data_IF_644696012444
#
_entry.id   IF_644696012444
#
_cell.length_a   1.000
_cell.length_b   1.000
_cell.length_c   1.000
_cell.angle_alpha   90.00
_cell.angle_beta   90.00
_cell.angle_gamma   90.00
#
_symmetry.space_group_name_H-M   'P 1'
#
loop_
_entity.id
_entity.type
_entity.pdbx_description
1 polymer ?
#
# COMPACT_ATOMS: atom_id res chain seq x y z
N UNK A 1 -5.38 9.03 -33.08
CA UNK A 1 -3.84 9.00 -32.80
C UNK A 1 -3.66 9.95 -31.56
N UNK A 2 -3.67 9.53 -30.40
CA UNK A 2 -3.12 10.50 -29.13
C UNK A 2 -1.47 10.70 -29.15
N UNK A 3 -1.42 11.82 -29.03
CA UNK A 3 -0.10 12.18 -28.93
C UNK A 3 0.71 11.57 -27.52
N UNK A 4 2.04 10.97 -27.92
CA UNK A 4 2.42 10.82 -26.72
C UNK A 4 3.05 11.93 -25.64
N UNK A 5 2.96 12.57 -24.60
CA UNK A 5 3.14 13.11 -23.83
C UNK A 5 4.53 14.02 -23.99
N UNK A 6 4.80 15.50 -24.49
CA UNK A 6 5.73 16.32 -24.85
C UNK A 6 7.11 15.91 -23.62
N UNK A 7 8.17 16.14 -24.28
CA UNK A 7 9.31 15.86 -22.82
C UNK A 7 9.35 17.29 -22.01
N UNK A 8 8.55 17.06 -21.29
CA UNK A 8 8.54 18.34 -19.98
C UNK A 8 7.34 17.45 -19.39
N UNK A 9 6.85 16.69 -19.09
CA UNK A 9 5.34 16.62 -18.51
C UNK A 9 5.93 15.92 -16.74
N UNK A 10 6.86 15.92 -16.58
CA UNK A 10 7.30 15.57 -15.22
C UNK A 10 7.07 13.68 -15.08
N UNK A 11 6.65 13.05 -15.97
CA UNK A 11 6.22 11.61 -15.65
C UNK A 11 6.82 11.12 -17.38
N UNK A 12 7.27 9.74 -17.07
CA UNK A 12 7.32 9.03 -18.12
C UNK A 12 6.24 7.93 -18.56
N UNK A 13 5.89 7.61 -19.25
CA UNK A 13 5.04 6.52 -19.27
C UNK A 13 6.04 4.93 -19.61
N UNK A 14 5.45 4.39 -18.34
CA UNK A 14 6.74 2.66 -18.53
C UNK A 14 5.80 1.81 -19.53
N UNK A 15 4.52 2.23 -19.87
CA UNK A 15 3.69 1.42 -21.41
C UNK A 15 3.54 0.08 -20.29
N UNK A 16 4.00 -0.10 -19.12
CA UNK A 16 2.94 -1.52 -18.46
C UNK A 16 2.21 -0.97 -17.20
N UNK A 17 1.00 -2.03 -17.01
CA UNK A 17 0.31 -1.78 -16.13
C UNK A 17 0.29 -2.93 -14.77
N UNK A 18 0.22 -2.56 -13.39
CA UNK A 18 0.50 -3.32 -12.25
C UNK A 18 -1.49 -3.32 -11.85
N UNK A 19 -1.71 -4.82 -11.90
CA UNK A 19 -2.36 -5.37 -11.04
C UNK A 19 -2.30 -5.46 -9.76
N UNK A 20 -3.69 -4.62 -8.80
CA UNK A 20 -3.65 -5.17 -7.64
C UNK A 20 -5.36 -5.73 -7.20
N UNK A 21 -5.30 -5.99 -6.61
CA UNK A 21 -6.58 -6.59 -6.08
C UNK A 21 -6.90 -6.46 -4.19
N UNK A 22 -7.98 -5.62 -4.22
CA UNK A 22 -8.28 -4.87 -2.88
C UNK A 22 -9.36 -6.06 -2.25
N UNK A 23 -9.51 -6.91 -1.23
CA UNK A 23 -10.47 -7.54 -0.41
C UNK A 23 -10.96 -6.84 0.56
N UNK A 24 -11.67 -6.09 0.48
CA UNK A 24 -12.59 -5.25 1.64
C UNK A 24 -12.49 -5.83 2.88
N UNK A 25 -12.55 -5.37 3.79
CA UNK A 25 -12.96 -6.13 5.68
C UNK A 25 -13.09 -7.90 5.28
N UNK A 26 -12.22 -8.30 5.05
CA UNK A 26 -11.97 -9.52 4.92
C UNK A 26 -12.86 -10.04 6.86
N UNK A 27 -13.99 -10.08 6.39
CA UNK A 27 -15.60 -10.16 7.14
C UNK A 27 -15.18 -11.58 8.39
N UNK A 28 -15.68 -11.45 9.46
CA UNK A 28 -15.18 -12.08 10.16
C UNK A 28 -15.62 -13.61 10.09
N UNK A 29 -16.81 -13.50 9.17
CA UNK A 29 -17.00 -14.91 8.15
C UNK A 29 -15.53 -15.17 6.92
N UNK A 30 -15.06 -14.89 6.31
CA UNK A 30 -13.97 -15.28 5.17
C UNK A 30 -12.50 -15.93 6.33
N UNK A 31 -13.16 -17.25 5.35
CA UNK A 31 -12.10 -18.42 5.99
C UNK A 31 -10.39 -18.12 5.13
N UNK A 32 -9.61 -18.66 5.98
CA UNK A 32 -8.42 -18.67 5.50
C UNK A 32 -8.14 -19.27 4.05
N UNK A 33 -9.02 -20.61 3.64
CA UNK A 33 -8.75 -21.23 2.51
C UNK A 33 -9.36 -20.13 1.35
N UNK A 34 -10.39 -19.22 1.31
CA UNK A 34 -10.89 -18.32 0.52
C UNK A 34 -9.61 -17.13 0.33
N UNK A 35 -9.37 -16.83 1.89
CA UNK A 35 -7.75 -15.98 1.06
C UNK A 35 -6.83 -16.20 0.69
N UNK A 36 -6.40 -17.71 0.77
CA UNK A 36 -5.35 -18.44 0.27
C UNK A 36 -5.72 -18.36 -1.38
N UNK A 37 -6.94 -18.94 -1.59
CA UNK A 37 -7.30 -18.96 -2.95
C UNK A 37 -7.10 -17.94 -4.18
N UNK A 38 -7.94 -16.64 -3.47
CA UNK A 38 -7.70 -15.18 -3.59
C UNK A 38 -6.66 -14.84 -4.34
N UNK A 39 -5.13 -15.08 -3.15
CA UNK A 39 -4.07 -14.49 -2.90
C UNK A 39 -3.50 -15.84 -4.26
N UNK A 40 -3.23 -17.01 -4.54
CA UNK A 40 -2.91 -17.58 -5.33
C UNK A 40 -3.17 -17.39 -6.48
N UNK A 41 -4.58 -17.38 -7.19
CA UNK A 41 -4.96 -16.36 -8.38
C UNK A 41 -4.47 -15.28 -8.45
N UNK A 42 -4.57 -14.78 -7.38
CA UNK A 42 -3.51 -12.58 -8.05
C UNK A 42 -2.48 -13.06 -8.43
N UNK A 43 -1.47 -13.96 -7.63
CA UNK A 43 -0.23 -14.63 -8.11
C UNK A 43 -0.28 -15.55 -9.63
N UNK A 44 -1.24 -16.24 -9.57
CA UNK A 44 -0.82 -16.59 -11.11
C UNK A 44 -1.63 -15.68 -12.50
N UNK A 45 -1.96 -14.65 -12.20
CA UNK A 45 -2.55 -13.68 -12.60
C UNK A 45 -0.93 -12.99 -12.97
N UNK A 46 0.10 -12.54 -12.03
CA UNK A 46 1.12 -11.91 -12.01
C UNK A 46 0.70 -10.54 -11.36
N UNK A 47 -0.69 -10.42 -10.24
CA UNK A 47 -0.98 -9.04 -9.67
C UNK A 47 -0.01 -8.86 -9.12
N UNK A 48 0.28 -7.53 -8.76
CA UNK A 48 1.54 -6.92 -7.65
C UNK A 48 1.13 -6.89 -6.74
N UNK A 49 0.31 -6.48 -6.15
CA UNK A 49 -0.10 -5.97 -4.51
C UNK A 49 -1.65 -6.94 -4.25
N UNK A 50 -1.77 -7.61 -3.10
CA UNK A 50 -2.70 -8.12 -2.26
C UNK A 50 -3.20 -7.18 -1.37
N UNK A 51 -4.08 -6.44 -0.96
CA UNK A 51 -4.38 -5.35 -0.34
C UNK A 51 -5.92 -5.96 0.87
N UNK A 52 -5.48 -6.43 2.12
CA UNK A 52 -6.58 -6.66 3.52
C UNK A 52 -7.43 -5.41 3.89
N UNK A 53 -7.89 -5.09 4.03
CA UNK A 53 -8.61 -3.56 4.54
C UNK A 53 -9.15 -4.01 5.78
N UNK A 54 -8.37 -3.27 7.07
CA UNK A 54 -9.21 -3.75 8.20
C UNK A 54 -9.61 -2.08 8.51
N UNK A 55 -10.82 -2.29 8.65
CA UNK A 55 -12.16 -1.18 8.62
C UNK A 55 -12.68 -2.06 10.05
N UNK A 56 -12.88 -1.23 10.85
CA UNK A 56 -14.12 -1.31 11.75
C UNK A 56 -14.85 -0.43 11.47
N UNK A 57 -16.20 -1.23 10.73
CA UNK A 57 -17.23 -0.52 10.53
C UNK A 57 -18.63 -0.67 11.54
N UNK A 58 -18.94 0.54 12.04
CA UNK A 58 -19.69 0.94 12.92
C UNK A 58 -21.55 0.75 12.13
N UNK A 59 -22.58 0.33 12.79
CA UNK A 59 -23.92 0.38 12.35
C UNK A 59 -24.51 1.64 12.32
N UNK A 60 -24.28 2.50 10.90
CA UNK A 60 -24.72 3.63 10.82
C UNK A 60 -23.63 4.41 10.44
N UNK A 61 -22.48 3.97 10.07
CA UNK A 61 -21.14 4.78 9.59
C UNK A 61 -22.07 4.72 7.83
N UNK A 62 -21.14 6.15 7.15
CA UNK A 62 -21.22 6.31 5.69
C UNK A 62 -20.70 5.20 4.93
N UNK A 63 -21.46 4.83 4.10
CA UNK A 63 -20.77 3.13 4.34
C UNK A 63 -21.06 1.74 4.93
N UNK A 64 -21.79 1.72 5.88
CA UNK A 64 -22.48 0.24 6.36
C UNK A 64 -23.42 -0.21 6.04
N UNK A 65 -24.16 0.94 5.18
CA UNK A 65 -25.51 0.40 4.81
C UNK A 65 -24.95 -0.71 3.25
N UNK A 66 -24.06 -1.07 2.94
CA UNK A 66 -23.52 -2.11 1.39
C UNK A 66 -22.81 -3.16 2.15
N UNK A 67 -22.41 -3.03 3.73
CA UNK A 67 -21.97 -3.85 4.04
C UNK A 67 -22.15 -5.04 5.01
N UNK A 68 -23.49 -6.06 4.74
CA UNK A 68 -23.87 -6.88 5.43
C UNK A 68 -22.79 -7.67 6.62
N UNK A 69 -21.54 -6.73 7.43
CA UNK A 69 -21.54 -7.03 8.30
C UNK A 69 -21.16 -6.09 9.24
N UNK A 70 -21.77 -6.00 10.30
CA UNK A 70 -20.75 -5.28 11.82
C UNK A 70 -20.48 -5.64 12.55
N UNK A 71 -19.52 -7.18 12.32
CA UNK A 71 -19.19 -7.81 13.15
C UNK A 71 -17.26 -7.52 13.38
N UNK A 72 -17.30 -6.19 12.66
CA UNK A 72 -15.82 -6.00 12.62
C UNK A 72 -14.53 -6.54 11.63
N UNK A 73 -13.90 -6.48 11.30
CA UNK A 73 -12.75 -7.58 10.59
C UNK A 73 -11.67 -8.32 11.27
N UNK A 74 -11.03 -9.13 10.69
CA UNK A 74 -10.15 -9.96 11.26
C UNK A 74 -8.56 -9.05 11.18
N UNK A 75 -7.89 -9.69 12.17
CA UNK A 75 -6.52 -8.79 12.40
C UNK A 75 -5.22 -8.94 10.69
N UNK A 76 -5.50 -8.11 10.11
CA UNK A 76 -4.73 -8.08 8.57
C UNK A 76 -3.14 -8.85 8.89
N UNK A 77 -2.80 -8.29 9.77
CA UNK A 77 -1.33 -8.33 9.59
C UNK A 77 -0.83 -9.88 10.00
N UNK A 78 -1.85 -10.86 10.89
CA UNK A 78 -1.88 -11.63 11.31
C UNK A 78 -2.24 -12.91 9.64
N UNK A 79 -3.86 -12.31 8.99
CA UNK A 79 -3.67 -13.50 7.66
C UNK A 79 -2.68 -12.75 6.91
N UNK A 80 -1.80 -11.58 6.91
CA UNK A 80 -0.78 -11.64 5.58
C UNK A 80 0.06 -12.50 6.12
N UNK A 81 0.60 -12.51 7.06
CA UNK A 81 1.72 -13.28 7.62
C UNK A 81 1.39 -15.15 7.14
N UNK A 82 -0.06 -15.30 7.52
CA UNK A 82 -0.06 -16.46 6.88
C UNK A 82 -0.12 -16.60 5.67
N UNK A 83 -0.89 -15.96 4.36
CA UNK A 83 -0.59 -15.55 2.97
C UNK A 83 0.75 -15.34 2.67
N UNK A 84 1.82 -15.15 3.53
CA UNK A 84 3.16 -14.57 3.13
C UNK A 84 3.91 -16.35 3.09
N UNK A 85 3.39 -17.18 3.97
CA UNK A 85 3.83 -18.70 3.48
C UNK A 85 3.40 -19.45 2.57
N UNK A 86 2.10 -18.77 1.72
CA UNK A 86 1.94 -20.23 1.04
C UNK A 86 1.43 -18.75 -0.46
N UNK A 87 2.18 -18.25 -0.87
CA UNK A 87 2.41 -16.92 -1.71
C UNK A 87 3.87 -16.92 -2.14
N UNK A 88 4.91 -16.75 -2.96
CA UNK A 88 5.91 -16.56 -3.57
C UNK A 88 6.28 -15.05 -4.23
N UNK A 89 5.82 -14.73 -4.84
CA UNK A 89 5.46 -13.09 -5.22
C UNK A 89 4.48 -11.94 -4.81
N UNK A 90 3.57 -12.19 -4.88
CA UNK A 90 2.24 -11.18 -5.13
C UNK A 90 2.49 -10.52 -3.21
N UNK A 91 2.61 -8.95 -3.73
CA UNK A 91 2.74 -8.32 -2.75
C UNK A 91 1.38 -8.24 -1.68
N UNK A 92 2.01 -7.69 -0.18
CA UNK A 92 0.99 -8.52 0.45
C UNK A 92 0.83 -6.72 1.73
N UNK A 93 -0.35 -5.97 1.26
CA UNK A 93 -0.84 -4.78 1.83
C UNK A 93 -1.41 -4.79 3.26
N UNK A 94 -1.28 -4.49 4.29
CA UNK A 94 -2.26 -4.32 5.13
C UNK A 94 -2.93 -2.42 4.86
N UNK A 95 -3.81 -2.94 4.86
CA UNK A 95 -4.76 -1.33 4.70
C UNK A 95 -5.21 -1.24 6.31
N UNK A 96 -4.56 -0.25 6.64
CA UNK A 96 -4.91 0.10 8.22
C UNK A 96 -4.89 1.58 8.59
N UNK A 97 -6.16 1.89 9.39
CA UNK A 97 -6.03 3.31 9.93
C UNK A 97 -5.21 3.39 11.00
N UNK A 98 -4.84 4.96 11.15
CA UNK A 98 -3.66 5.33 12.18
C UNK A 98 -4.44 5.44 14.08
N UNK A 99 -6.13 5.13 13.57
CA UNK A 99 -6.83 5.51 14.68
C UNK A 99 -6.80 4.63 15.92
N UNK A 100 -6.37 3.31 15.58
CA UNK A 100 -5.95 1.92 16.77
C UNK A 100 -4.60 1.69 16.87
N UNK A 101 -3.67 2.14 16.78
CA UNK A 101 -2.09 1.38 16.89
C UNK A 101 -1.29 2.59 17.20
N UNK A 102 -0.69 2.26 17.91
CA UNK A 102 0.95 3.06 18.17
C UNK A 102 1.86 3.20 16.87
N UNK A 103 2.11 4.48 16.29
CA UNK A 103 2.88 4.31 14.91
C UNK A 103 4.11 3.16 15.33
N UNK A 104 4.67 2.96 16.66
CA UNK A 104 5.62 2.04 16.48
C UNK A 104 5.22 0.66 16.67
N UNK A 105 4.37 0.51 17.16
CA UNK A 105 3.44 -1.14 17.15
C UNK A 105 3.10 -1.37 15.71
N UNK A 106 2.40 -0.51 14.94
CA UNK A 106 2.43 -0.58 13.45
C UNK A 106 3.29 -0.89 12.61
N UNK A 107 4.73 0.07 12.54
CA UNK A 107 5.81 -0.04 11.52
C UNK A 107 6.72 -1.26 12.35
N UNK A 108 6.23 -2.02 13.42
CA UNK A 108 6.99 -3.21 13.87
C UNK A 108 6.23 -4.55 13.16
N UNK A 109 5.04 -4.28 13.00
CA UNK A 109 4.11 -5.06 12.28
C UNK A 109 4.69 -5.60 10.76
N UNK A 110 4.42 -4.61 9.98
CA UNK A 110 4.74 -4.49 9.22
C UNK A 110 6.24 -4.65 8.46
N UNK A 111 7.26 -4.41 9.55
CA UNK A 111 8.80 -4.88 9.32
C UNK A 111 8.59 -6.48 9.73
N UNK A 112 7.85 -6.87 10.58
CA UNK A 112 7.95 -8.18 10.88
C UNK A 112 8.05 -9.14 9.31
N UNK A 113 6.43 -8.61 9.01
CA UNK A 113 5.40 -9.22 7.71
C UNK A 113 6.62 -8.84 6.83
N UNK A 114 7.24 -7.56 6.64
CA UNK A 114 8.54 -7.58 5.45
C UNK A 114 9.43 -9.14 4.89
N UNK A 115 9.94 -8.79 6.77
CA UNK A 115 11.18 -9.76 7.03
C UNK A 115 10.66 -11.36 6.59
N UNK A 116 9.38 -11.60 7.04
CA UNK A 116 8.58 -12.98 7.03
C UNK A 116 8.37 -13.31 5.73
N UNK A 117 7.91 -12.55 4.67
CA UNK A 117 7.97 -12.43 3.26
C UNK A 117 8.37 -12.28 2.26
N UNK A 118 9.58 -11.73 2.83
CA UNK A 118 11.22 -11.39 1.80
C UNK A 118 11.58 -10.51 1.38
N UNK A 119 10.65 -9.38 1.66
CA UNK A 119 10.66 -7.81 1.29
C UNK A 119 9.11 -7.86 0.24
N UNK A 120 8.26 -8.66 0.77
CA UNK A 120 6.59 -8.47 -0.07
C UNK A 120 5.81 -7.62 0.80
N UNK A 121 6.07 -6.79 1.61
CA UNK A 121 5.09 -6.11 2.67
C UNK A 121 4.97 -4.76 2.06
N UNK A 122 3.50 -4.03 2.30
CA UNK A 122 3.29 -2.99 2.11
C UNK A 122 2.25 -2.55 2.87
N UNK A 123 1.99 -1.12 3.34
CA UNK A 123 1.27 -0.73 4.62
C UNK A 123 0.30 0.44 3.58
N UNK A 124 -0.72 0.21 3.34
CA UNK A 124 -2.11 1.36 3.25
C UNK A 124 -2.20 2.13 4.33
N UNK A 125 -2.17 3.34 4.10
CA UNK A 125 -2.56 4.14 5.41
C UNK A 125 -3.96 4.41 5.03
N UNK A 126 -4.92 3.98 5.61
CA UNK A 126 -5.95 4.64 5.32
C UNK A 126 -6.11 6.15 5.71
N UNK A 127 -7.41 6.81 5.44
CA UNK A 127 -7.58 8.27 5.82
C UNK A 127 -8.46 8.60 6.83
N UNK A 128 -9.30 6.94 7.58
CA UNK A 128 -9.76 6.79 8.55
C UNK A 128 -9.40 7.68 9.66
N UNK A 129 -10.13 8.45 10.72
CA UNK A 129 -9.19 8.97 11.68
C UNK A 129 -8.55 9.83 12.13
N UNK A 130 -7.25 9.35 12.81
CA UNK A 130 -6.31 10.79 13.00
C UNK A 130 -5.34 11.62 11.54
N UNK A 131 -4.86 12.01 11.60
CA UNK A 131 -3.90 12.67 10.65
C UNK A 131 -2.93 12.17 10.45
N UNK A 132 -2.59 11.66 9.39
CA UNK A 132 -1.26 11.03 9.23
C UNK A 132 -0.20 11.90 8.92
N UNK A 133 -0.24 13.11 9.25
CA UNK A 133 0.94 13.84 8.82
C UNK A 133 1.99 13.27 10.54
N UNK A 134 1.52 13.57 11.18
CA UNK A 134 2.67 12.62 12.54
C UNK A 134 2.13 10.99 12.63
N UNK A 135 1.79 10.55 12.09
CA UNK A 135 1.56 9.08 12.32
C UNK A 135 3.05 8.47 11.31
N UNK A 136 2.61 8.75 9.79
CA UNK A 136 3.36 8.14 8.79
C UNK A 136 5.10 8.34 9.13
N UNK A 137 4.89 9.94 9.27
CA UNK A 137 6.36 10.25 9.34
C UNK A 137 7.60 9.58 10.48
N UNK A 138 6.79 9.35 12.22
CA UNK A 138 7.49 8.52 12.96
C UNK A 138 7.35 7.19 12.33
N UNK A 139 6.83 6.61 11.95
CA UNK A 139 6.70 5.03 11.62
C UNK A 139 8.44 5.19 10.62
N UNK A 140 8.13 5.98 9.43
CA UNK A 140 9.45 6.13 8.48
C UNK A 140 10.74 6.34 9.11
N UNK A 141 10.36 6.77 10.69
CA UNK A 141 11.50 7.29 11.28
C UNK A 141 12.48 6.14 11.91
N UNK A 142 11.76 4.99 12.14
CA UNK A 142 11.61 4.06 13.19
C UNK A 142 12.42 2.81 11.80
N UNK A 143 12.06 2.87 10.52
CA UNK A 143 12.60 2.19 9.63
C UNK A 143 13.93 2.06 9.57
N UNK A 144 13.97 3.95 9.21
CA UNK A 144 15.09 4.38 9.14
C UNK A 144 16.68 3.80 9.92
N UNK A 145 15.72 4.44 11.43
CA UNK A 145 16.66 4.09 12.27
C UNK A 145 17.11 2.56 12.40
N UNK A 146 16.24 1.12 12.36
CA UNK A 146 16.25 0.45 12.25
C UNK A 146 17.24 -0.01 10.87
N UNK A 147 16.98 0.27 9.71
CA UNK A 147 17.97 0.35 8.68
C UNK A 147 19.25 0.36 9.04
N UNK A 148 19.68 1.88 9.19
CA UNK A 148 21.11 1.77 9.52
C UNK A 148 21.57 1.28 10.66
N UNK A 149 20.63 0.54 11.74
CA UNK A 149 21.45 -0.34 12.57
C UNK A 149 21.70 -1.41 12.34
N UNK A 150 21.25 -2.23 11.27
CA UNK A 150 20.90 -3.53 10.39
C UNK A 150 22.68 -3.10 9.93
N UNK A 151 22.66 -2.47 8.59
CA UNK A 151 23.79 -1.64 8.09
C UNK A 151 24.96 -1.58 9.08
N UNK A 152 24.87 -1.34 9.90
CA UNK A 152 26.58 -1.10 11.03
C UNK A 152 26.76 -2.50 11.54
N UNK A 153 26.15 -3.22 11.57
CA UNK A 153 26.15 -4.80 11.88
C UNK A 153 27.41 -5.14 11.46
N UNK A 154 27.14 -4.87 9.63
CA UNK A 154 28.16 -5.67 8.87
C UNK A 154 29.74 -4.89 8.63
N UNK A 155 29.51 -4.13 9.68
CA UNK A 155 30.98 -3.72 9.71
C UNK A 155 31.64 -4.34 10.77
N UNK A 156 33.53 -4.57 11.09
CA UNK A 156 34.02 -5.15 11.78
C UNK A 156 33.56 -4.97 13.31
N UNK A 157 33.21 -6.12 14.09
CA UNK A 157 32.82 -5.58 15.32
C UNK A 157 33.69 -4.64 16.32
N UNK A 158 33.12 -3.14 16.58
CA UNK A 158 33.54 -2.20 17.34
C UNK A 158 32.91 -2.52 18.86
N UNK A 159 33.52 -1.17 19.57
CA UNK A 159 32.70 -0.62 20.49
C UNK A 159 30.78 -0.20 20.17
N UNK A 160 29.87 -1.46 20.44
CA UNK A 160 28.50 -0.74 20.58
C UNK A 160 28.34 0.68 21.11
N UNK A 161 27.90 1.53 19.79
CA UNK A 161 27.84 2.75 19.58
C UNK A 161 26.04 2.75 19.89
N UNK A 162 25.52 3.25 20.39
CA UNK A 162 24.12 3.97 20.39
C UNK A 162 23.92 4.56 19.36
N UNK A 163 22.68 3.07 18.60
CA UNK A 163 22.15 4.05 16.79
C UNK A 163 21.49 5.13 17.13
N UNK A 164 21.58 6.25 18.46
CA UNK A 164 20.61 7.15 18.50
C UNK A 164 18.86 6.90 19.16
N UNK A 165 19.04 7.66 20.28
CA UNK A 165 17.83 7.51 20.83
C UNK A 165 17.00 8.81 19.99
N UNK A 166 15.37 8.59 19.70
CA UNK A 166 14.77 9.68 18.78
C UNK A 166 13.41 10.10 20.01
N UNK A 167 13.37 10.87 20.00
CA UNK A 167 11.98 11.11 20.64
C UNK A 167 11.08 12.12 19.55
N UNK A 168 10.06 11.81 18.72
CA UNK A 168 9.31 12.14 18.36
C UNK A 168 7.71 12.72 19.41
N UNK A 169 7.74 13.59 19.78
CA UNK A 169 6.57 14.25 20.56
C UNK A 169 6.26 15.21 19.41
N UNK A 170 5.08 14.38 19.33
CA UNK A 170 3.81 15.08 18.42
C UNK A 170 2.21 15.64 19.11
N UNK A 171 1.29 16.28 19.39
CA UNK A 171 0.39 16.62 19.35
C UNK A 171 -0.39 15.18 20.26
N UNK A 172 -0.16 14.20 19.48
CA UNK A 172 -1.15 13.07 19.98
C UNK A 172 -0.36 11.89 21.15
N UNK A 173 1.37 11.46 20.32
CA UNK A 173 2.34 10.50 20.72
C UNK A 173 3.45 11.13 21.30
N UNK A 174 4.02 10.22 22.06
CA UNK A 174 5.70 10.50 22.08
C UNK A 174 6.39 9.23 21.94
N UNK A 175 6.91 9.23 20.74
CA UNK A 175 7.49 7.75 20.59
C UNK A 175 9.19 7.77 21.33
N UNK A 176 9.35 6.75 21.97
CA UNK A 176 10.97 6.82 22.46
C UNK A 176 11.96 5.55 22.77
N UNK A 177 12.76 5.39 21.61
CA UNK A 177 13.15 4.61 20.93
C UNK A 177 14.41 4.00 22.14
N UNK A 178 14.11 2.67 23.41
CA UNK A 178 16.02 2.00 23.39
C UNK A 178 16.18 1.37 21.92
N UNK A 179 17.61 1.05 21.69
CA UNK A 179 18.32 0.36 20.65
C UNK A 179 17.60 -0.86 20.66
N UNK A 180 16.29 -1.48 20.63
CA UNK A 180 15.96 -2.52 20.25
C UNK A 180 16.25 -3.34 19.01
N UNK A 181 17.35 -4.29 19.14
CA UNK A 181 18.30 -4.89 18.28
C UNK A 181 16.99 -5.99 17.11
N UNK A 182 16.02 -4.99 16.44
CA UNK A 182 15.54 -5.79 15.02
C UNK A 182 16.36 -6.20 14.10
N UNK A 183 16.01 -7.41 13.24
CA UNK A 183 16.76 -7.60 11.76
C UNK A 183 15.81 -6.46 11.12
N UNK A 184 16.58 -5.10 10.30
CA UNK A 184 15.78 -4.92 9.45
C UNK A 184 16.12 -5.00 7.78
N UNK A 185 15.39 -5.16 7.01
CA UNK A 185 15.36 -5.01 5.71
C UNK A 185 16.18 -3.71 5.14
N UNK A 186 17.15 -4.34 4.63
CA UNK A 186 18.18 -2.73 3.71
C UNK A 186 17.04 -1.67 2.99
N UNK A 187 15.87 -1.72 3.15
CA UNK A 187 15.20 -1.19 2.61
C UNK A 187 13.20 -0.85 3.23
N UNK A 188 12.81 0.07 3.18
CA UNK A 188 11.46 0.19 3.70
C UNK A 188 10.32 -0.18 2.77
N UNK A 189 9.45 -1.15 3.59
CA UNK A 189 8.22 -1.28 2.86
C UNK A 189 7.43 -0.69 2.24
N UNK A 190 6.63 -1.05 1.06
CA UNK A 190 5.91 -0.03 0.29
C UNK A 190 4.51 0.48 0.88
N UNK A 191 4.80 1.67 0.76
CA UNK A 191 4.12 3.34 1.24
C UNK A 191 2.91 3.42 0.03
N UNK A 192 1.32 2.69 0.66
CA UNK A 192 0.26 3.22 -0.49
C UNK A 192 -0.73 3.97 0.32
N UNK A 193 -1.06 5.59 -0.37
CA UNK A 193 -1.76 6.48 0.16
C UNK A 193 -2.84 6.43 -0.45
N UNK A 194 -4.39 6.87 0.05
CA UNK A 194 -5.24 7.81 -0.83
C UNK A 194 -4.67 9.25 -1.31
N UNK A 195 -5.65 9.15 -2.72
CA UNK A 195 -5.34 10.17 -3.44
C UNK A 195 -6.40 10.87 -3.92
N UNK A 196 -7.72 11.26 -3.33
CA UNK A 196 -9.09 11.19 -3.74
C UNK A 196 -9.07 13.15 -3.72
N UNK A 197 -8.88 13.38 -2.47
CA UNK A 197 -8.48 14.88 -2.38
C UNK A 197 -7.62 15.16 -2.58
N UNK A 198 -7.46 16.95 -2.55
CA UNK A 198 -6.17 17.55 -2.76
C UNK A 198 -5.23 17.37 -1.37
N UNK A 199 -5.77 17.75 -0.66
CA UNK A 199 -5.24 17.61 0.63
C UNK A 199 -4.09 16.04 1.06
N UNK A 200 -4.90 15.19 0.63
CA UNK A 200 -4.39 13.84 0.57
C UNK A 200 -3.28 13.26 -0.78
N UNK A 201 -3.62 13.88 -1.82
CA UNK A 201 -2.40 13.92 -3.04
C UNK A 201 -1.90 14.97 -2.46
N UNK A 202 -1.78 16.55 -2.13
CA UNK A 202 -0.59 17.02 -1.34
C UNK A 202 0.92 16.19 -0.27
N UNK A 203 0.29 15.21 0.23
CA UNK A 203 0.24 14.31 1.25
C UNK A 203 1.42 13.42 0.77
N UNK A 204 0.68 12.71 0.03
CA UNK A 204 1.15 11.15 -1.12
C UNK A 204 2.29 11.35 -1.58
N UNK A 205 2.33 13.00 -2.23
CA UNK A 205 3.53 13.22 -2.79
C UNK A 205 4.36 13.41 -2.26
N UNK A 206 4.43 13.64 -1.02
CA UNK A 206 5.71 13.81 0.00
C UNK A 206 6.17 12.31 0.68
N UNK A 207 4.92 11.52 0.32
CA UNK A 207 5.82 10.21 1.07
C UNK A 207 4.79 8.85 0.64
N UNK A 208 4.32 8.91 -0.04
CA UNK A 208 3.51 7.89 -0.68
C UNK A 208 5.02 6.99 -1.95
N UNK A 209 4.85 5.84 -2.12
CA UNK A 209 5.41 5.12 -2.86
C UNK A 209 4.02 4.57 -4.03
N UNK A 210 2.84 4.65 -3.81
CA UNK A 210 1.90 4.17 -4.36
C UNK A 210 0.88 5.04 -4.06
N UNK A 211 0.20 5.85 -4.67
CA UNK A 211 -0.93 6.63 -4.57
C UNK A 211 -2.10 5.63 -5.13
N UNK A 212 -3.35 5.47 -4.13
CA UNK A 212 -4.85 4.81 -4.89
C UNK A 212 -5.77 5.91 -5.08
N UNK A 213 -6.30 5.99 -5.87
CA UNK A 213 -7.55 6.76 -6.59
C UNK A 213 -8.54 5.76 -6.86
N UNK A 214 -9.66 6.99 -6.89
CA UNK A 214 -11.27 6.28 -6.88
C UNK A 214 -11.45 5.81 -8.83
N UNK A 215 -12.54 5.62 -9.23
CA UNK A 215 -12.30 5.24 -10.55
C UNK A 215 -12.74 6.12 -11.43
N UNK A 216 -12.14 6.57 -12.60
CA UNK A 216 -12.06 7.97 -13.32
C UNK A 216 -11.72 7.32 -15.01
N UNK A 217 -12.44 7.99 -15.64
CA UNK A 217 -11.98 7.99 -16.64
C UNK A 217 -10.23 8.30 -17.17
N UNK A 218 -10.10 8.40 -18.55
CA UNK A 218 -8.52 8.44 -19.04
C UNK A 218 -8.17 9.98 -18.56
N UNK A 219 -9.47 10.91 -19.82
CA UNK A 219 -9.11 12.15 -19.76
C UNK A 219 -8.91 12.84 -18.05
N UNK A 220 -9.95 12.12 -17.23
CA UNK A 220 -9.70 13.05 -15.37
C UNK A 220 -8.30 12.06 -14.59
N UNK A 221 -7.72 10.86 -15.19
CA UNK A 221 -7.18 10.19 -14.65
C UNK A 221 -5.62 11.18 -15.00
N UNK A 222 -5.16 11.52 -16.45
CA UNK A 222 -4.88 12.00 -16.88
C UNK A 222 -4.39 13.73 -16.57
N UNK A 223 -5.20 14.40 -16.02
CA UNK A 223 -5.53 15.48 -15.40
C UNK A 223 -4.63 15.26 -14.11
N UNK A 224 -5.02 14.13 -13.01
CA UNK A 224 -4.55 13.94 -12.22
C UNK A 224 -3.10 13.33 -11.92
N UNK A 225 -2.85 12.93 -12.62
CA UNK A 225 -1.32 12.79 -13.05
C UNK A 225 -0.82 13.45 -12.87
N UNK A 226 -1.04 14.37 -13.70
CA UNK A 226 -0.20 16.51 -13.87
C UNK A 226 -0.06 16.45 -12.86
N UNK A 227 -1.29 16.58 -12.48
CA UNK A 227 -1.37 17.72 -10.85
C UNK A 227 -0.37 16.45 -9.81
N UNK A 228 -0.24 15.35 -9.37
CA UNK A 228 0.35 14.73 -8.43
C UNK A 228 2.29 14.76 -8.84
N UNK A 229 1.92 14.77 -10.48
CA UNK A 229 3.64 15.18 -10.92
C UNK A 229 4.08 16.49 -10.68
N UNK A 230 3.31 17.80 -10.33
CA UNK A 230 3.99 19.13 -9.88
C UNK A 230 3.76 19.07 -8.26
N UNK A 231 3.06 18.50 -7.52
CA UNK A 231 3.07 17.90 -6.32
C UNK A 231 4.20 17.34 -6.01
N UNK A 232 4.68 16.69 -6.54
CA UNK A 232 6.00 15.74 -6.36
C UNK A 232 7.45 16.38 -6.49
N UNK A 233 6.97 17.60 -7.56
CA UNK A 233 8.36 18.41 -7.89
C UNK A 233 8.32 19.95 -7.21
N UNK A 234 7.46 20.02 -6.39
CA UNK A 234 7.40 21.19 -5.52
C UNK A 234 7.53 20.11 -4.00
N UNK A 235 7.53 19.10 -3.54
CA UNK A 235 8.12 18.23 -2.52
C UNK A 235 9.58 18.07 -3.18
N UNK A 236 10.20 17.90 -3.91
CA UNK A 236 11.51 17.23 -4.42
C UNK A 236 11.69 16.20 -4.72
N UNK A 237 10.47 16.00 -5.12
CA UNK A 237 10.48 14.17 -5.42
C UNK A 237 10.27 13.94 -6.91
N UNK A 238 11.01 12.85 -7.36
CA UNK A 238 10.79 12.40 -8.82
C UNK A 238 9.47 11.68 -8.90
N UNK A 239 8.54 11.94 -10.10
CA UNK A 239 6.84 11.80 -9.84
C UNK A 239 6.59 10.19 -10.77
N UNK A 240 8.38 9.97 -11.23
CA UNK A 240 8.87 8.83 -11.81
C UNK A 240 8.39 7.84 -10.59
N UNK A 241 8.79 8.33 -9.89
CA UNK A 241 8.81 7.19 -8.37
C UNK A 241 7.45 7.04 -7.27
N UNK A 242 6.56 7.62 -7.76
CA UNK A 242 5.40 7.51 -7.38
C UNK A 242 4.34 7.22 -8.38
N UNK A 243 3.59 5.90 -8.03
CA UNK A 243 2.89 5.11 -8.92
C UNK A 243 1.17 5.42 -8.69
N UNK A 244 0.71 4.91 -9.67
CA UNK A 244 -0.67 5.81 -9.46
C UNK A 244 -1.84 4.01 -9.64
N UNK A 245 -2.43 3.77 -8.74
CA UNK A 245 -3.29 2.51 -8.68
C UNK A 245 -4.67 2.94 -8.96
N UNK A 246 -5.33 2.78 -9.79
CA UNK A 246 -6.62 3.67 -9.98
C UNK A 246 -7.57 1.79 -9.64
N UNK A 247 -8.63 2.11 -8.43
CA UNK A 247 -9.59 1.49 -8.39
C UNK A 247 -10.28 1.50 -9.96
N UNK A 248 -10.51 -0.05 -10.02
CA UNK A 248 -11.55 -0.30 -10.94
C UNK A 248 -12.15 -1.39 -10.38
N UNK A 249 -13.40 -1.38 -11.11
CA UNK A 249 -14.58 -2.60 -11.55
C UNK A 249 -14.34 -3.24 -12.35
N UNK A 250 -14.63 -4.77 -12.99
CA UNK A 250 -14.37 -4.91 -14.30
C UNK A 250 -15.72 -5.70 -14.51
N UNK A 251 -16.80 -5.32 -15.51
CA UNK A 251 -17.61 -6.05 -16.11
C UNK A 251 -17.62 -6.50 -17.33
N UNK A 252 -16.77 -8.23 -17.19
CA UNK A 252 -16.30 -8.76 -18.60
C UNK A 252 -17.32 -9.73 -18.87
N UNK A 253 -17.30 -10.39 -20.06
CA UNK A 253 -17.77 -11.69 -20.61
C UNK A 253 -16.81 -11.54 -22.36
N UNK A 254 -17.73 -12.66 -22.60
CA UNK A 254 -16.64 -13.20 -24.11
C UNK A 254 -17.37 -11.99 -24.98
N UNK A 255 -18.50 -11.66 -24.87
CA UNK A 255 -18.89 -10.07 -25.77
C UNK A 255 -19.05 -9.41 -25.37
N UNK A 256 -19.09 -8.05 -26.10
CA UNK A 256 -19.72 -6.41 -25.50
C UNK A 256 -21.12 -6.92 -25.60
N UNK A 257 -22.14 -7.23 -26.07
CA UNK A 257 -23.29 -6.93 -25.72
C UNK A 257 -23.70 -8.31 -24.37
N UNK A 258 -22.77 -9.19 -24.53
CA UNK A 258 -22.81 -10.04 -22.93
C UNK A 258 -22.75 -9.26 -21.86
N UNK A 259 -21.23 -8.07 -21.74
CA UNK A 259 -21.12 -7.75 -20.21
C UNK A 259 -22.18 -6.91 -20.36
N UNK A 260 -22.48 -6.16 -21.71
CA UNK A 260 -23.96 -4.43 -21.70
C UNK A 260 -25.07 -5.44 -20.20
N UNK A 261 -25.53 -6.29 -20.58
CA UNK A 261 -26.21 -7.01 -20.43
C UNK A 261 -26.24 -7.44 -18.72
N UNK A 262 -24.81 -8.57 -18.93
CA UNK A 262 -24.12 -8.18 -17.85
C UNK A 262 -24.14 -7.14 -16.16
N UNK A 263 -23.89 -6.37 -17.28
CA UNK A 263 -24.17 -4.75 -16.30
C UNK A 263 -25.18 -3.96 -15.99
N UNK A 264 -26.44 -4.64 -17.03
CA UNK A 264 -27.35 -3.95 -16.76
C UNK A 264 -27.78 -4.66 -15.89
N UNK A 265 -27.84 -6.08 -15.16
CA UNK A 265 -28.24 -6.65 -14.73
C UNK A 265 -28.52 -6.43 -13.17
N UNK A 266 -27.34 -6.17 -12.84
CA UNK A 266 -26.23 -5.13 -11.78
C UNK A 266 -26.71 -4.04 -11.43
N UNK A 267 -27.38 -3.26 -12.59
CA UNK A 267 -27.82 -2.31 -11.94
C UNK A 267 -28.98 -2.00 -11.75
N UNK A 268 -29.91 -3.26 -12.12
CA UNK A 268 -30.64 -3.60 -11.78
C UNK A 268 -31.17 -4.30 -10.08
N UNK A 269 -29.88 -5.10 -9.47
CA UNK A 269 -29.99 -5.67 -8.63
C UNK A 269 -29.83 -4.78 -7.47
N UNK A 270 -28.86 -4.06 -7.58
CA UNK A 270 -28.21 -2.91 -6.59
C UNK A 270 -28.43 -2.03 -6.97
N UNK A 271 -28.14 -1.01 -5.61
CA UNK A 271 -28.28 0.02 -5.48
C UNK A 271 -27.37 1.28 -6.06
N UNK A 272 -27.86 2.20 -6.76
CA UNK A 272 -27.04 3.15 -6.98
C UNK A 272 -25.34 3.77 -6.19
N UNK A 273 -25.36 3.78 -5.33
CA UNK A 273 -24.45 3.49 -3.73
C UNK A 273 -23.60 2.43 -4.48
N UNK A 274 -23.41 0.92 -4.65
CA UNK A 274 -23.27 0.06 -4.57
C UNK A 274 -22.51 -0.21 -5.86
N UNK A 275 -22.42 0.17 -6.73
CA UNK A 275 -21.69 0.16 -8.09
C UNK A 275 -21.10 1.24 -8.75
N UNK A 276 -19.66 1.18 -8.83
CA UNK A 276 -19.45 2.26 -9.84
C UNK A 276 -19.91 2.69 -11.39
N UNK A 277 -19.86 3.98 -10.99
CA UNK A 277 -20.40 4.12 -13.02
C UNK A 277 -19.48 4.28 -13.58
N UNK A 278 -17.89 3.95 -13.14
CA UNK A 278 -16.96 4.22 -14.18
C UNK A 278 -16.62 3.01 -14.12
N UNK A 279 -17.15 1.88 -14.09
CA UNK A 279 -16.47 0.29 -14.20
C UNK A 279 -16.46 -0.25 -16.05
N UNK A 280 -15.34 -0.42 -16.21
CA UNK A 280 -14.95 -1.38 -17.57
C UNK A 280 -16.18 -2.32 -18.11
N UNK A 281 -16.87 -2.31 -18.78
CA UNK A 281 -17.89 -3.02 -19.04
C UNK A 281 -17.49 -3.42 -20.47
N UNK A 282 -17.29 -4.61 -20.75
CA UNK A 282 -17.28 -5.49 -22.39
C UNK A 282 -16.58 -6.72 -22.35
N UNK A 283 -16.04 -6.89 -23.74
CA UNK A 283 -15.21 -7.98 -24.30
C UNK A 283 -13.84 -8.06 -23.19
N UNK A 284 -13.47 -9.23 -22.84
CA UNK A 284 -12.02 -9.03 -22.75
C UNK A 284 -10.98 -8.65 -23.39
N UNK A 285 -11.67 -8.52 -24.96
CA UNK A 285 -10.25 -7.62 -26.28
C UNK A 285 -10.49 -6.06 -26.13
N UNK A 286 -11.79 -5.87 -26.05
CA UNK A 286 -12.17 -4.59 -26.06
C UNK A 286 -11.76 -3.95 -24.89
N UNK A 287 -12.10 -4.52 -23.53
CA UNK A 287 -11.32 -4.23 -22.22
C UNK A 287 -10.33 -3.69 -22.30
N UNK A 288 -8.90 -5.14 -22.74
CA UNK A 288 -7.89 -4.49 -22.92
C UNK A 288 -7.33 -3.67 -24.22
N UNK A 289 -7.75 -3.14 -25.42
CA UNK A 289 -7.99 -2.48 -25.95
C UNK A 289 -8.26 -0.70 -25.36
N UNK A 290 -8.97 -0.64 -24.39
CA UNK A 290 -9.04 0.36 -23.46
C UNK A 290 -8.00 0.29 -22.43
N UNK A 291 -8.05 -0.68 -21.66
CA UNK A 291 -6.37 0.14 -21.09
C UNK A 291 -5.38 -0.12 -21.10
N UNK A 292 -4.92 -0.38 -22.96
CA UNK A 292 -3.60 -0.30 -23.61
C UNK A 292 -3.67 1.24 -24.38
N UNK A 293 -4.88 2.04 -23.69
CA UNK A 293 -4.62 3.44 -23.82
C UNK A 293 -4.26 4.29 -22.65
N UNK A 294 -4.66 3.50 -21.43
CA UNK A 294 -4.32 3.84 -20.33
C UNK A 294 -2.83 4.05 -20.20
N UNK A 295 -2.32 2.95 -20.53
CA UNK A 295 -1.08 2.21 -20.63
C UNK A 295 0.05 3.57 -21.47
N UNK A 296 -0.61 3.30 -22.48
CA UNK A 296 0.20 4.05 -23.54
C UNK A 296 0.38 5.62 -22.91
N UNK A 297 -0.75 6.16 -22.39
CA UNK A 297 -0.42 7.83 -22.19
C UNK A 297 0.17 8.06 -20.51
N UNK A 298 0.12 6.58 -20.09
CA UNK A 298 0.69 6.59 -18.40
C UNK A 298 -0.24 7.28 -17.29
N UNK A 299 -1.08 7.37 -17.94
CA UNK A 299 -2.50 8.32 -16.58
C UNK A 299 -2.43 7.84 -15.73
N UNK A 300 -2.35 6.56 -15.41
CA UNK A 300 -2.02 5.41 -14.34
C UNK A 300 -0.74 4.26 -14.51
N UNK A 301 -0.62 3.90 -13.42
CA UNK A 301 0.43 2.60 -13.82
C UNK A 301 -0.36 1.56 -13.30
N UNK A 302 -1.65 1.15 -12.84
CA UNK A 302 -1.99 0.26 -12.98
C UNK A 302 -3.50 0.64 -12.06
N UNK A 303 -4.18 -0.86 -11.84
CA UNK A 303 -5.38 -0.87 -11.10
C UNK A 303 -5.37 -1.59 -10.17
N UNK A 304 -6.00 -1.01 -9.16
CA UNK A 304 -6.62 -1.88 -8.11
C UNK A 304 -7.95 -2.79 -8.94
N UNK A 305 -8.19 -3.70 -8.29
CA UNK A 305 -9.34 -4.45 -8.66
C UNK A 305 -10.65 -4.92 -7.53
N UNK A 306 -11.31 -4.84 -7.31
CA UNK A 306 -12.27 -4.89 -6.32
C UNK A 306 -13.26 -5.83 -5.85
N UNK A 307 -12.92 -7.45 -6.21
CA UNK A 307 -13.51 -8.65 -6.78
C UNK A 307 -14.91 -8.88 -5.91
N UNK A 308 -15.78 -7.82 -5.55
CA UNK A 308 -17.11 -8.55 -4.63
C UNK A 308 -18.37 -8.43 -5.05
N UNK A 309 -18.39 -8.25 -6.07
CA UNK A 309 -19.77 -8.32 -6.88
C UNK A 309 -19.64 -9.79 -7.50
N UNK A 310 -19.01 -10.42 -7.87
CA UNK A 310 -19.45 -12.05 -8.23
C UNK A 310 -18.21 -12.89 -7.47
N UNK A 311 -18.77 -14.21 -7.73
CA UNK A 311 -18.21 -15.59 -7.97
C UNK A 311 -17.16 -15.13 -9.13
N UNK A 312 -16.15 -16.25 -8.92
CA UNK A 312 -15.07 -15.64 -9.70
C UNK A 312 -14.66 -14.93 -10.71
N UNK A 313 -14.74 -13.46 -10.59
CA UNK A 313 -14.75 -11.97 -11.20
C UNK A 313 -12.70 -12.56 -11.30
N UNK A 314 -11.96 -12.33 -10.01
CA UNK A 314 -10.89 -12.68 -10.14
C UNK A 314 -9.96 -13.77 -11.19
N UNK A 315 -11.02 -15.16 -11.40
CA UNK A 315 -10.49 -15.73 -12.14
C UNK A 315 -10.55 -15.47 -13.65
N UNK A 316 -11.70 -14.74 -13.78
CA UNK A 316 -12.30 -14.47 -15.12
C UNK A 316 -10.84 -13.53 -16.17
N UNK A 317 -10.58 -12.24 -14.65
CA UNK A 317 -9.52 -11.82 -15.41
C UNK A 317 -8.45 -12.20 -15.60
N UNK A 318 -7.91 -13.11 -14.62
CA UNK A 318 -6.48 -14.35 -14.50
C UNK A 318 -6.60 -14.65 -15.81
N UNK A 319 -7.77 -15.54 -15.91
CA UNK A 319 -7.89 -16.62 -17.04
C UNK A 319 -7.81 -15.56 -18.67
N UNK A 320 -8.89 -14.65 -18.78
CA UNK A 320 -9.06 -14.02 -20.07
C UNK A 320 -8.53 -13.09 -20.24
N UNK A 321 -9.04 -11.92 -19.25
CA UNK A 321 -8.21 -10.62 -19.48
C UNK A 321 -6.44 -10.56 -19.69
N UNK A 322 -6.10 -10.74 -18.57
CA UNK A 322 -4.53 -10.90 -18.57
C UNK A 322 -3.75 -11.51 -19.30
N UNK A 323 -4.23 -12.80 -20.45
CA UNK A 323 -3.70 -13.12 -21.75
C UNK A 323 -3.97 -11.66 -22.98
N UNK A 324 -4.97 -11.07 -22.50
CA UNK A 324 -5.05 -10.12 -23.74
C UNK A 324 -4.10 -8.95 -23.22
N UNK A 325 -3.70 -8.46 -21.93
CA UNK A 325 -3.10 -7.27 -21.63
C UNK A 325 -1.14 -7.94 -22.34
N UNK A 326 -1.33 -9.64 -21.82
CA UNK A 326 0.41 -9.64 -22.34
C UNK A 326 0.70 -9.53 -23.49
N UNK A 327 -0.45 -10.20 -24.59
CA UNK A 327 -0.43 -9.85 -25.99
C UNK A 327 -0.39 -8.57 -26.34
N UNK A 328 -1.05 -7.47 -25.65
CA UNK A 328 -0.52 -6.18 -25.91
C UNK A 328 0.24 -5.70 -25.59
N UNK A 329 1.32 -6.43 -24.92
CA UNK A 329 2.88 -5.94 -24.42
C UNK A 329 2.98 -5.02 -22.98
N UNK A 330 1.81 -4.74 -22.45
CA UNK A 330 1.52 -4.09 -21.34
C UNK A 330 1.12 -4.32 -19.83
N UNK A 331 1.46 -5.65 -19.88
CA UNK A 331 1.42 -6.83 -18.82
C UNK A 331 2.73 -7.01 -19.01
N UNK A 332 3.19 -7.70 -17.41
CA UNK A 332 4.35 -8.79 -17.27
C UNK A 332 3.58 -10.42 -17.82
N UNK A 333 4.60 -10.47 -18.85
CA UNK A 333 4.57 -12.28 -19.92
C UNK A 333 4.95 -13.45 -18.74
N UNK A 334 4.82 -14.52 -18.46
CA UNK A 334 4.75 -15.82 -17.81
C UNK A 334 5.90 -16.34 -17.51
N UNK A 335 6.65 -15.23 -16.85
CA UNK A 335 8.03 -15.39 -16.34
C UNK A 335 7.89 -15.16 -14.94
N UNK A 336 8.40 -15.94 -13.84
CA UNK A 336 7.89 -15.68 -12.67
C UNK A 336 9.21 -14.70 -12.50
N UNK A 337 9.33 -13.83 -11.81
CA UNK A 337 10.27 -12.72 -10.75
C UNK A 337 11.23 -13.82 -10.40
N UNK A 338 12.52 -13.25 -10.57
CA UNK A 338 13.47 -14.28 -9.20
C UNK A 338 13.09 -14.17 -7.74
N UNK A 339 13.33 -15.40 -7.51
CA UNK A 339 13.17 -15.39 -6.40
C UNK A 339 13.62 -15.00 -5.49
N UNK A 340 13.13 -14.10 -4.70
CA UNK A 340 13.47 -12.98 -3.33
C UNK A 340 13.41 -11.75 -4.21
N UNK A 341 13.21 -11.38 -5.12
CA UNK A 341 12.49 -10.25 -5.97
C UNK A 341 11.68 -9.53 -4.96
N UNK A 342 12.11 -8.39 -3.87
CA UNK A 342 11.02 -7.44 -3.39
C UNK A 342 10.09 -6.21 -3.81
N UNK A 343 9.04 -6.59 -3.51
CA UNK A 343 8.14 -5.55 -4.09
C UNK A 343 8.12 -4.59 -4.66
N UNK A 344 9.38 -3.52 -4.09
CA UNK A 344 9.65 -2.21 -4.48
C UNK A 344 10.09 -3.04 -6.23
N UNK A 345 11.09 -3.32 -6.27
CA UNK A 345 12.19 -4.07 -7.02
C UNK A 345 10.90 -4.36 -8.34
N UNK A 346 9.92 -4.99 -8.09
CA UNK A 346 8.88 -5.55 -9.11
C UNK A 346 7.76 -4.36 -9.95
N UNK A 347 7.77 -2.98 -8.87
CA UNK A 347 6.94 -2.03 -8.78
C UNK A 347 7.95 -1.28 -9.86
N UNK A 348 8.95 -1.34 -9.81
CA UNK A 348 10.11 -0.39 -10.67
C UNK A 348 10.63 0.71 -9.39
N UNK A 349 10.37 0.82 -7.92
CA UNK A 349 10.34 1.57 -7.23
C UNK A 349 11.99 1.58 -6.99
N UNK A 350 12.61 2.15 -6.07
CA UNK A 350 14.17 2.49 -5.65
C UNK A 350 14.47 1.95 -4.83
N UNK A 351 15.11 1.32 -4.87
CA UNK A 351 15.39 0.24 -3.18
C UNK A 351 16.21 1.20 -2.35
N UNK A 352 16.54 2.22 -2.17
CA UNK A 352 16.72 3.64 -1.42
C UNK A 352 15.54 4.24 -1.01
N UNK A 353 14.70 4.40 0.07
CA UNK A 353 14.00 5.47 0.07
C UNK A 353 14.61 6.60 0.34
N UNK A 354 13.61 7.63 -0.41
CA UNK A 354 14.27 9.36 0.04
C UNK A 354 14.38 9.07 1.28
N UNK A 355 15.64 10.11 1.68
CA UNK A 355 15.43 10.41 2.84
C UNK A 355 14.57 11.41 3.15
N UNK A 356 13.79 11.22 4.34
CA UNK A 356 13.00 11.81 5.08
C UNK A 356 13.91 13.53 5.57
N UNK A 357 13.32 14.34 4.54
CA UNK A 357 14.10 15.97 4.60
C UNK A 357 14.59 15.88 6.00
N UNK A 358 15.70 16.36 5.15
CA UNK A 358 16.76 16.43 6.52
C UNK A 358 16.29 17.34 7.48
N UNK A 359 15.82 16.96 9.30
CA UNK A 359 15.23 17.86 9.96
C UNK A 359 16.56 17.77 10.96
N UNK A 360 16.80 18.74 11.62
CA UNK A 360 18.08 18.19 12.35
C UNK A 360 17.78 17.85 13.96
N UNK A 361 18.20 16.54 13.85
CA UNK A 361 19.03 15.43 14.83
C UNK A 361 19.32 16.40 16.09
N UNK A 362 18.35 17.12 16.22
CA UNK A 362 18.92 17.48 18.14
C UNK A 362 19.38 16.54 18.93
N UNK A 363 20.59 16.86 19.17
CA UNK A 363 21.58 16.09 20.58
C UNK A 363 20.67 16.50 21.76
N UNK A 364 20.02 15.59 22.51
CA UNK A 364 19.59 15.56 23.82
C UNK A 364 20.45 15.82 24.71
N UNK A 365 20.66 16.73 25.52
CA UNK A 365 21.55 16.60 26.67
C UNK A 365 21.21 15.36 27.68
N UNK A 366 22.28 14.81 27.67
CA UNK A 366 22.83 13.55 28.36
C UNK A 366 22.68 14.83 29.97
N UNK A 367 21.60 14.66 30.73
CA UNK A 367 21.48 14.85 32.16
C UNK A 367 21.98 14.06 33.14
N UNK A 368 23.26 14.13 33.43
CA UNK A 368 23.69 13.44 34.73
C UNK A 368 22.92 13.53 35.98
N UNK A 369 21.74 12.64 36.03
CA UNK A 369 21.23 12.95 37.47
C UNK A 369 21.77 11.96 39.02
N UNK A 370 22.06 12.83 39.88
CA UNK A 370 22.80 12.36 40.89
C UNK A 370 22.10 12.40 42.22
N UNK A 371 20.86 12.55 41.90
CA UNK A 371 19.63 12.00 42.99
C UNK A 371 18.39 11.76 42.67
N UNK A 372 17.41 11.00 42.71
CA UNK A 372 16.08 9.96 42.59
C UNK A 372 15.16 11.01 43.06
N UNK A 373 14.91 11.81 43.86
CA UNK A 373 14.23 11.26 44.82
C UNK A 373 12.98 13.05 44.35
N UNK A 374 13.47 13.63 43.50
CA UNK A 374 13.09 15.14 43.13
C UNK A 374 11.83 14.81 41.41
N UNK A 375 11.47 13.73 41.27
CA UNK A 375 11.22 13.38 39.86
C UNK A 375 9.68 13.03 39.77
N UNK A 376 8.26 14.31 40.12
CA UNK A 376 7.99 14.11 39.66
C UNK A 376 7.11 13.71 38.22
N UNK A 377 7.58 12.55 37.68
CA UNK A 377 7.24 12.12 36.08
C UNK A 377 5.85 11.23 36.36
N UNK A 378 4.67 11.94 35.66
CA UNK A 378 3.24 11.14 35.26
C UNK A 378 3.35 10.49 34.38
N UNK A 379 4.66 9.54 34.20
CA UNK A 379 4.55 8.65 33.07
C UNK A 379 4.72 7.24 33.61
N UNK A 380 3.73 6.38 33.44
CA UNK A 380 3.65 4.93 33.67
C UNK A 380 5.07 4.39 32.54
N UNK A 381 6.12 4.30 32.97
CA UNK A 381 6.78 3.45 32.22
C UNK A 381 6.78 1.97 33.17
N UNK A 382 6.75 0.88 32.69
CA UNK A 382 6.80 -0.15 32.84
C UNK A 382 8.16 -1.07 32.83
N UNK A 383 9.12 -0.79 33.37
CA UNK A 383 10.51 -1.63 33.63
C UNK A 383 10.67 -2.75 33.82
N UNK A 384 11.29 -3.29 32.61
CA UNK A 384 11.33 -4.80 33.19
C UNK A 384 12.98 -4.92 32.99
N UNK A 385 13.18 -5.28 34.29
CA UNK A 385 14.33 -5.79 34.65
C UNK A 385 14.53 -7.03 34.44
N UNK A 386 15.48 -6.80 33.52
CA UNK A 386 16.14 -8.69 33.41
C UNK A 386 17.70 -8.45 34.76
N UNK A 387 17.23 -9.74 35.33
CA UNK A 387 18.71 -10.03 36.00
C UNK A 387 19.13 -10.82 35.17
N UNK A 388 20.40 -10.46 35.25
CA UNK A 388 21.48 -11.33 34.31
C UNK A 388 22.50 -11.81 35.70
N UNK A 389 22.82 -13.47 35.39
CA UNK A 389 23.70 -14.00 36.59
C UNK A 389 24.53 -13.31 37.18
#
# INVERSE_FOLDING_TARGET
>A
MTRMPAPGSGFAPTGRLHLGVSLPGPAAHTSFEQLRTAAQTAERGHFSLLTLDERYWLAGDPGADIAADPAGSNDVGTLLAGLAAVTTGIGLAAAVAPDHDDPADQAARIATLDQLSGGRAAWQLLPDGEDPADFLPAAERLWDAWSAAANARNTRPGPVKPLGSFEHGGHQFSVGLGTGNRPAAPYRPVVVLPGHTEAERLFAARHADVVETGPAGLGDALALRRELAADCRDAGRDAGNVLILQAATFVLAETDGEAVEKAEWIREQLPESAWDQVAFVGSYQGVADELLDFARTGAVDGFTVMPWMFPHELEDIVNHLVPQLQLRGIYPADHPDPAGTSLRARLGLPDTPHPAGNRSTQAVPVMQVEDLEDIHLDIRMELVVAKVP
#
